data_IF_738302467657
#
_entry.id   IF_738302467657
#
_cell.length_a   1.000
_cell.length_b   1.000
_cell.length_c   1.000
_cell.angle_alpha   90.00
_cell.angle_beta   90.00
_cell.angle_gamma   90.00
#
_symmetry.space_group_name_H-M   'P 1'
#
loop_
_entity.id
_entity.type
_entity.pdbx_description
1 polymer ?
#
# COMPACT_ATOMS: atom_id res chain seq x y z
N UNK A 1 6.96 -13.20 5.98
CA UNK A 1 7.43 -11.94 6.68
C UNK A 1 5.73 -11.18 6.96
N UNK A 2 4.64 -10.37 7.65
CA UNK A 2 3.99 -9.62 7.54
C UNK A 2 3.93 -8.47 7.32
N UNK A 3 2.89 -8.11 5.60
CA UNK A 3 2.68 -6.99 4.91
C UNK A 3 2.91 -6.00 5.89
N UNK A 4 2.53 -5.52 6.71
CA UNK A 4 2.33 -4.43 7.59
C UNK A 4 4.27 -4.14 7.92
N UNK A 5 5.11 -5.24 8.06
CA UNK A 5 6.52 -5.19 8.33
C UNK A 5 7.03 -4.78 7.19
N UNK A 6 7.14 -4.88 6.12
CA UNK A 6 7.48 -4.61 4.70
C UNK A 6 7.07 -3.32 4.18
N UNK A 7 5.64 -3.05 4.45
CA UNK A 7 5.57 -1.40 4.10
C UNK A 7 6.42 -0.13 5.62
N UNK A 8 6.71 -0.67 6.88
CA UNK A 8 7.51 0.27 7.29
C UNK A 8 8.83 -0.07 7.03
N UNK A 9 9.55 -1.40 6.90
CA UNK A 9 10.48 -1.09 6.63
C UNK A 9 10.95 -0.51 5.51
N UNK A 10 10.18 -0.34 4.31
CA UNK A 10 10.46 0.90 3.31
C UNK A 10 9.76 2.38 3.03
N UNK A 11 9.35 2.76 4.82
CA UNK A 11 9.19 4.08 5.62
C UNK A 11 7.80 4.20 5.44
N UNK A 12 7.06 3.20 4.83
CA UNK A 12 5.56 3.64 4.87
C UNK A 12 5.02 3.29 6.69
N UNK A 13 4.67 4.23 7.18
CA UNK A 13 3.89 3.43 8.53
C UNK A 13 1.62 3.08 8.35
N UNK A 14 1.96 2.17 7.67
CA UNK A 14 0.59 1.74 7.51
C UNK A 14 -0.29 0.79 8.81
N UNK A 15 -1.89 1.20 8.50
CA UNK A 15 -2.35 0.11 9.71
C UNK A 15 -3.17 -0.95 8.55
N UNK A 16 -2.84 -1.99 9.35
CA UNK A 16 -3.38 -3.29 8.43
C UNK A 16 -4.89 -3.66 9.54
N UNK A 17 -6.02 -3.84 8.76
CA UNK A 17 -7.07 -4.10 9.09
C UNK A 17 -7.62 -5.38 8.47
N UNK A 18 -8.04 -6.66 8.84
CA UNK A 18 -8.26 -8.19 8.26
C UNK A 18 -9.57 -7.73 7.57
N UNK A 19 -10.03 -8.12 6.89
CA UNK A 19 -11.67 -8.24 6.12
C UNK A 19 -11.81 -10.25 5.48
N UNK A 20 -13.23 -10.30 5.17
CA UNK A 20 -13.57 -11.83 5.14
C UNK A 20 -12.65 -12.26 4.11
N UNK A 21 -12.04 -11.68 2.80
CA UNK A 21 -11.75 -12.09 1.81
C UNK A 21 -10.12 -11.47 1.60
N UNK A 22 -9.64 -11.05 2.47
CA UNK A 22 -7.71 -10.91 2.71
C UNK A 22 -7.96 -9.51 4.01
N UNK A 23 -6.89 -8.93 3.45
CA UNK A 23 -6.38 -7.82 3.99
C UNK A 23 -6.33 -6.20 3.56
N UNK A 24 -6.41 -5.23 3.79
CA UNK A 24 -6.45 -3.73 3.67
C UNK A 24 -5.64 -3.38 4.90
N UNK A 25 -4.84 -2.41 4.02
CA UNK A 25 -3.42 -1.91 4.42
C UNK A 25 -4.07 -0.15 4.41
N UNK A 26 -3.90 0.31 4.75
CA UNK A 26 -3.93 2.17 4.78
C UNK A 26 -2.94 2.77 4.96
N UNK A 27 -2.57 3.60 4.53
CA UNK A 27 -1.41 4.63 4.71
C UNK A 27 -1.83 6.03 4.48
N UNK A 28 -1.44 7.05 5.63
CA UNK A 28 -1.98 8.21 5.82
C UNK A 28 -0.37 9.06 4.88
N UNK A 29 -0.56 9.49 3.52
CA UNK A 29 0.74 10.06 2.86
C UNK A 29 0.38 11.71 3.28
N UNK A 30 -0.46 12.22 3.75
CA UNK A 30 -0.62 13.44 3.96
C UNK A 30 -1.44 14.54 3.28
N UNK A 31 -2.04 15.30 3.63
CA UNK A 31 -3.08 16.25 2.88
C UNK A 31 -2.42 17.13 1.89
N UNK A 32 -2.85 17.71 0.86
CA UNK A 32 -1.96 18.27 -0.21
C UNK A 32 -0.88 17.45 -1.59
N UNK A 33 -0.34 16.54 -0.55
CA UNK A 33 0.66 15.55 -1.68
C UNK A 33 0.35 14.97 -3.27
N UNK A 34 0.70 15.24 -4.00
CA UNK A 34 0.09 14.20 -5.03
C UNK A 34 1.07 13.59 -4.88
N UNK A 35 0.39 12.41 -5.27
CA UNK A 35 0.33 10.97 -4.62
C UNK A 35 0.36 10.07 -5.91
N UNK A 36 1.01 9.65 -6.81
CA UNK A 36 0.37 8.18 -7.59
C UNK A 36 0.68 6.73 -6.83
N UNK A 37 0.13 5.75 -7.33
CA UNK A 37 -0.22 4.26 -6.62
C UNK A 37 0.14 3.55 -8.35
N UNK A 38 0.65 2.75 -8.46
CA UNK A 38 1.00 1.52 -9.21
C UNK A 38 1.80 0.30 -9.03
N UNK A 39 0.73 -0.66 -9.40
CA UNK A 39 1.20 -2.07 -9.17
C UNK A 39 1.74 -2.75 -10.31
N UNK A 40 3.11 -3.29 -10.40
CA UNK A 40 4.12 -3.92 -11.05
C UNK A 40 4.08 -5.12 -10.84
N UNK A 41 3.68 -6.26 -11.22
CA UNK A 41 3.78 -7.56 -10.86
C UNK A 41 3.17 -7.76 -9.31
N UNK A 42 3.93 -7.87 -8.85
CA UNK A 42 3.77 -8.10 -7.02
C UNK A 42 4.05 -7.19 -6.08
N UNK A 43 4.77 -5.72 -6.65
CA UNK A 43 5.08 -5.07 -6.07
C UNK A 43 4.40 -3.47 -6.03
N UNK A 44 3.69 -2.76 -5.49
CA UNK A 44 3.31 -1.65 -5.42
C UNK A 44 3.91 -0.91 -5.19
N UNK A 45 4.02 0.04 -6.49
CA UNK A 45 4.81 1.30 -6.40
C UNK A 45 4.07 2.62 -5.63
N UNK A 46 4.33 3.33 -5.23
CA UNK A 46 3.85 4.53 -4.53
C UNK A 46 4.66 6.05 -4.34
N UNK A 47 4.64 6.84 -5.23
CA UNK A 47 5.46 7.92 -5.60
C UNK A 47 4.84 9.10 -4.79
N UNK A 48 5.40 10.13 -3.93
CA UNK A 48 4.95 10.88 -2.98
C UNK A 48 5.44 12.06 -3.33
N UNK A 49 5.05 13.42 -4.07
CA UNK A 49 6.04 14.55 -4.36
C UNK A 49 7.44 14.01 -5.21
N UNK A 50 8.62 13.95 -4.61
CA UNK A 50 10.02 13.57 -4.46
C UNK A 50 10.24 12.09 -4.53
N UNK A 51 9.52 11.53 -3.39
CA UNK A 51 9.90 10.21 -2.82
C UNK A 51 9.54 9.04 -3.95
N UNK A 52 9.80 7.96 -3.52
CA UNK A 52 8.85 6.91 -4.38
C UNK A 52 9.27 5.32 -3.34
N UNK A 53 8.48 4.78 -2.92
CA UNK A 53 8.42 3.37 -2.11
C UNK A 53 8.43 2.50 -2.85
N UNK A 54 8.73 1.19 -3.36
CA UNK A 54 8.79 0.45 -3.77
C UNK A 54 8.72 -0.74 -2.83
N UNK A 55 7.15 -1.72 -2.54
CA UNK A 55 6.75 -2.48 -1.68
C UNK A 55 6.39 -3.88 -2.21
N UNK A 56 7.47 -4.75 -2.31
CA UNK A 56 7.59 -6.00 -2.56
C UNK A 56 6.64 -7.02 -2.09
N UNK A 57 6.04 -8.19 -2.87
CA UNK A 57 5.14 -8.85 -2.22
C UNK A 57 3.65 -8.63 -1.89
N UNK A 58 3.17 -8.24 -3.29
CA UNK A 58 1.77 -8.14 -2.48
C UNK A 58 0.85 -8.58 -4.15
N UNK A 59 0.79 -9.74 -4.01
CA UNK A 59 0.82 -10.57 -5.22
C UNK A 59 -1.32 -10.22 -5.02
N UNK A 60 -1.99 -10.32 -5.73
CA UNK A 60 -3.63 -9.85 -6.35
C UNK A 60 -3.59 -8.64 -5.57
N UNK A 61 -2.75 -7.79 -5.53
CA UNK A 61 -3.28 -6.20 -4.85
C UNK A 61 -3.86 -5.21 -5.64
N UNK A 62 -4.92 -4.51 -5.07
CA UNK A 62 -5.19 -2.98 -5.99
C UNK A 62 -4.94 -2.31 -4.50
N UNK A 63 -4.82 -1.25 -5.39
CA UNK A 63 -4.38 -0.26 -5.05
C UNK A 63 -5.08 1.57 -5.02
N UNK A 64 -5.23 2.18 -4.30
CA UNK A 64 -6.21 3.13 -4.39
C UNK A 64 -5.60 4.27 -3.77
N UNK A 65 -5.44 5.73 -4.22
CA UNK A 65 -5.32 7.13 -3.06
C UNK A 65 -6.51 7.70 -2.98
N UNK A 66 -7.27 7.80 -2.12
CA UNK A 66 -7.74 9.18 -2.02
C UNK A 66 -7.95 9.99 -0.92
N UNK A 67 -7.65 11.48 -1.38
CA UNK A 67 -7.62 12.66 -0.47
C UNK A 67 -6.49 12.50 0.48
N UNK A 68 -5.44 11.72 -0.02
CA UNK A 68 -3.88 11.41 0.79
C UNK A 68 -4.29 10.01 1.44
N UNK A 69 -4.71 9.31 1.44
CA UNK A 69 -4.81 7.80 2.34
C UNK A 69 -4.86 7.01 1.24
N UNK A 70 -3.49 6.67 0.94
CA UNK A 70 -3.77 4.96 0.35
C UNK A 70 -4.17 4.08 1.29
N UNK A 71 -4.95 3.37 0.20
CA UNK A 71 -5.47 2.09 0.65
C UNK A 71 -5.35 0.93 -0.23
N UNK A 72 -4.31 -0.17 0.42
CA UNK A 72 -4.16 -0.96 -0.56
C UNK A 72 -4.36 -2.18 -0.05
N UNK A 73 -5.42 -2.71 -0.76
CA UNK A 73 -6.56 -4.32 -0.80
C UNK A 73 -5.78 -5.19 -1.12
N UNK A 74 -5.31 -6.38 -0.57
CA UNK A 74 -4.79 -7.33 -1.34
C UNK A 74 -5.79 -9.22 -0.68
N UNK A 75 -6.17 -9.46 -2.23
CA UNK A 75 -7.23 -10.73 -1.49
C UNK A 75 -6.36 -12.05 -0.76
N UNK A 76 -6.54 -12.58 -0.52
CA UNK A 76 -6.46 -13.58 0.56
C UNK A 76 -6.69 -14.95 -0.90
N UNK A 77 -5.69 -15.33 -1.45
CA UNK A 77 -6.15 -16.59 -2.46
C UNK A 77 -6.35 -17.47 -1.49
N UNK A 78 -7.65 -18.12 -1.79
CA UNK A 78 -7.73 -19.55 -1.14
C UNK A 78 -7.30 -20.34 -1.75
#
# INVERSE_FOLDING_TARGET
MSLKKIFSENGLDVRRRDRANGIELIADLGSGVDAGVDIIGDTVIVVTGDEQYEIPGVEDARATINHGVLTIEVEDER
#
